data_IF_190712514452
#
_entry.id   IF_190712514452
#
_cell.length_a   1.000
_cell.length_b   1.000
_cell.length_c   1.000
_cell.angle_alpha   90.00
_cell.angle_beta   90.00
_cell.angle_gamma   90.00
#
_symmetry.space_group_name_H-M   'P 1'
#
loop_
_entity.id
_entity.type
_entity.pdbx_description
1 polymer ?
#
# COMPACT_ATOMS: atom_id res chain seq x y z
N UNK A 1 5.75 15.15 -6.16
CA UNK A 1 5.62 13.64 -6.28
C UNK A 1 4.23 13.20 -6.81
N UNK A 2 4.30 12.16 -7.79
CA UNK A 2 2.76 11.63 -8.61
C UNK A 2 2.12 11.17 -7.53
N UNK A 3 2.59 10.51 -6.11
CA UNK A 3 1.85 9.74 -5.72
C UNK A 3 1.19 10.95 -4.53
N UNK A 4 1.31 12.74 -4.56
CA UNK A 4 0.55 13.63 -4.12
C UNK A 4 -0.31 14.04 -4.53
N UNK A 5 -0.63 13.43 -5.81
CA UNK A 5 -1.46 13.64 -6.55
C UNK A 5 -2.89 12.51 -6.77
N UNK A 6 -2.38 12.17 -6.58
CA UNK A 6 -2.97 10.26 -6.33
C UNK A 6 -3.76 10.25 -5.00
N UNK A 7 -3.17 9.86 -3.76
CA UNK A 7 -3.91 9.81 -2.71
C UNK A 7 -4.37 10.56 -1.95
N UNK A 8 -5.57 11.77 -3.12
CA UNK A 8 -6.84 11.82 -2.29
C UNK A 8 -7.72 11.12 -3.14
N UNK A 9 -7.66 10.82 -4.28
CA UNK A 9 -8.62 10.49 -5.31
C UNK A 9 -8.15 8.71 -4.66
N UNK A 10 -7.32 8.04 -4.57
CA UNK A 10 -7.14 6.20 -3.83
C UNK A 10 -8.00 6.65 -2.56
N UNK A 11 -8.04 7.67 -1.75
CA UNK A 11 -8.93 7.64 -0.69
C UNK A 11 -10.01 7.76 -0.63
N UNK A 12 -10.98 8.53 -1.48
CA UNK A 12 -12.16 8.94 -1.78
C UNK A 12 -12.67 7.49 -2.44
N UNK A 13 -12.02 7.11 -3.06
CA UNK A 13 -12.43 5.70 -4.18
C UNK A 13 -12.35 4.70 -3.30
N UNK A 14 -11.45 4.36 -2.46
CA UNK A 14 -11.32 3.18 -1.12
C UNK A 14 -12.14 3.43 -0.06
N UNK A 15 -12.62 4.41 0.28
CA UNK A 15 -13.54 4.55 1.37
C UNK A 15 -15.35 4.49 0.68
N UNK A 16 -15.46 4.95 -0.77
CA UNK A 16 -16.66 4.63 -1.33
C UNK A 16 -16.85 2.91 -1.46
N UNK A 17 -15.63 2.32 -2.13
CA UNK A 17 -15.36 1.13 -2.41
C UNK A 17 -15.41 0.18 -0.89
N UNK A 18 -14.77 0.83 0.54
CA UNK A 18 -15.48 -0.21 1.77
C UNK A 18 -16.74 -0.23 1.62
N UNK A 19 -17.32 1.46 1.71
CA UNK A 19 -18.51 0.97 2.19
C UNK A 19 -19.75 -0.26 1.46
N UNK A 20 -19.01 -0.39 0.09
CA UNK A 20 -20.02 -1.25 -0.98
C UNK A 20 -20.01 -2.81 -0.97
N UNK A 21 -18.31 -3.22 -0.76
CA UNK A 21 -17.71 -4.41 -0.37
C UNK A 21 -17.31 -4.88 0.40
N UNK A 22 -17.56 -4.24 1.36
CA UNK A 22 -17.01 -4.69 3.07
C UNK A 22 -15.51 -4.45 3.09
N UNK A 23 -14.91 -4.32 4.35
CA UNK A 23 -13.81 -3.54 4.88
C UNK A 23 -12.74 -4.88 4.50
N UNK A 24 -12.87 -5.97 5.00
CA UNK A 24 -11.71 -7.22 4.77
C UNK A 24 -11.33 -7.44 3.24
N UNK A 25 -12.83 -7.78 2.42
CA UNK A 25 -12.29 -7.93 0.95
C UNK A 25 -11.72 -6.59 0.02
N UNK A 26 -11.97 -5.34 0.38
CA UNK A 26 -11.50 -4.49 0.26
C UNK A 26 -9.49 -4.27 0.93
N UNK A 27 -9.48 -4.56 1.56
CA UNK A 27 -7.61 -4.74 1.77
C UNK A 27 -7.73 -6.05 1.00
N UNK A 28 -8.20 -7.47 0.93
CA UNK A 28 -7.44 -8.22 0.15
C UNK A 28 -7.17 -7.79 -1.67
N UNK A 29 -8.64 -7.03 -1.91
CA UNK A 29 -8.45 -6.32 -3.26
C UNK A 29 -7.37 -5.75 -3.80
N UNK A 30 -7.17 -4.64 -3.01
CA UNK A 30 -6.29 -3.29 -2.77
C UNK A 30 -4.24 -3.99 -2.46
N UNK A 31 -4.82 -5.30 -2.13
CA UNK A 31 -3.36 -6.27 -1.43
C UNK A 31 -3.06 -6.77 -3.33
N UNK A 32 -4.23 -7.43 -3.70
CA UNK A 32 -4.10 -7.62 -5.15
C UNK A 32 -3.25 -6.56 -6.03
N UNK A 33 -3.87 -5.43 -6.12
CA UNK A 33 -3.61 -4.62 -7.18
C UNK A 33 -2.26 -3.45 -6.59
N UNK A 34 -2.09 -3.41 -5.45
CA UNK A 34 -0.46 -3.41 -5.02
C UNK A 34 0.45 -4.12 -5.64
N UNK A 35 0.19 -5.62 -5.46
CA UNK A 35 1.18 -6.46 -6.20
C UNK A 35 1.25 -6.42 -7.57
N UNK A 36 0.11 -6.16 -8.03
CA UNK A 36 0.28 -6.08 -9.54
C UNK A 36 0.85 -4.52 -9.44
N UNK A 37 1.05 -3.50 -9.09
CA UNK A 37 1.82 -2.26 -9.64
C UNK A 37 3.01 -1.90 -9.54
N UNK A 38 3.19 -3.10 -8.30
CA UNK A 38 4.98 -3.21 -7.98
C UNK A 38 5.42 -4.18 -9.02
N UNK A 39 4.86 -5.34 -9.84
CA UNK A 39 4.80 -6.28 -10.64
C UNK A 39 5.23 -5.41 -12.71
N UNK A 40 4.72 -4.51 -12.23
CA UNK A 40 4.22 -3.36 -13.68
C UNK A 40 5.98 -2.32 -13.48
N UNK A 41 6.08 -2.20 -12.35
CA UNK A 41 7.19 -1.58 -12.00
C UNK A 41 8.32 -2.23 -12.93
N UNK A 42 8.44 -3.07 -11.62
CA UNK A 42 9.59 -4.19 -12.35
C UNK A 42 9.64 -4.60 -13.81
N UNK A 43 9.05 -5.20 -14.29
CA UNK A 43 8.66 -4.91 -15.86
C UNK A 43 9.13 -4.31 -16.85
N UNK A 44 9.06 -2.78 -15.98
CA UNK A 44 8.88 -1.52 -17.23
C UNK A 44 10.53 -1.44 -17.56
N UNK A 45 9.94 -0.59 -19.07
CA UNK A 45 10.46 -0.53 -19.90
C UNK A 45 10.77 0.77 -20.58
N UNK A 46 9.99 1.19 -20.02
CA UNK A 46 9.74 2.89 -20.38
C UNK A 46 9.51 4.08 -19.09
N UNK A 47 10.02 5.43 -18.94
CA UNK A 47 9.33 6.12 -17.98
C UNK A 47 8.34 5.76 -17.74
N UNK A 48 7.07 6.29 -19.14
CA UNK A 48 5.74 6.10 -19.11
C UNK A 48 5.26 5.11 -17.92
N UNK A 49 5.57 3.64 -18.52
CA UNK A 49 4.79 2.61 -17.83
C UNK A 49 5.41 2.46 -15.95
N UNK A 50 6.80 3.08 -15.61
CA UNK A 50 6.59 3.36 -14.55
C UNK A 50 5.75 4.25 -13.52
N UNK A 51 5.13 5.33 -14.33
CA UNK A 51 4.45 6.63 -14.21
C UNK A 51 3.33 5.95 -13.86
N UNK A 52 2.30 4.74 -14.64
CA UNK A 52 1.59 4.33 -14.38
C UNK A 52 1.28 3.23 -13.41
N UNK A 53 2.44 2.61 -13.27
CA UNK A 53 2.18 1.83 -12.17
C UNK A 53 2.71 2.07 -11.10
N UNK A 54 3.20 3.25 -10.60
CA UNK A 54 3.36 4.26 -9.16
C UNK A 54 1.75 4.74 -9.26
N UNK A 55 1.14 5.12 -10.21
CA UNK A 55 -0.29 5.82 -9.94
C UNK A 55 -0.76 4.84 -9.76
N UNK A 56 -1.35 3.39 -10.26
CA UNK A 56 -1.94 2.34 -10.05
C UNK A 56 -1.99 1.54 -8.42
N UNK A 57 -0.07 1.55 -8.46
CA UNK A 57 0.16 1.24 -7.20
C UNK A 57 -0.12 2.27 -5.97
N UNK A 58 -0.06 3.78 -5.84
CA UNK A 58 -0.78 4.65 -5.09
C UNK A 58 -1.82 4.81 -4.83
N UNK A 59 -2.81 4.20 -5.53
CA UNK A 59 -4.34 4.67 -5.69
C UNK A 59 -4.36 2.97 -4.32
N UNK A 60 -4.37 1.99 -5.03
CA UNK A 60 -4.42 0.50 -3.82
C UNK A 60 -3.54 0.25 -3.06
N UNK A 61 -2.89 1.76 -2.45
CA UNK A 61 -2.10 1.24 -1.15
C UNK A 61 -2.67 2.63 -0.20
N UNK A 62 -3.25 3.22 -0.91
CA UNK A 62 -4.13 4.56 -0.07
C UNK A 62 -5.24 3.66 0.20
N UNK A 63 -5.74 2.84 -0.48
CA UNK A 63 -7.60 2.39 -0.56
C UNK A 63 -6.96 1.55 0.40
N UNK A 64 -6.07 0.75 0.93
CA UNK A 64 -5.40 -0.22 1.32
C UNK A 64 -5.52 0.23 3.11
N UNK A 65 -4.29 1.31 2.91
CA UNK A 65 -4.21 1.95 4.69
C UNK A 65 -5.43 2.64 5.18
N UNK A 66 -6.45 3.20 4.29
CA UNK A 66 -7.78 3.55 5.07
C UNK A 66 -8.56 2.45 5.37
N UNK A 67 -8.75 1.51 4.47
CA UNK A 67 -9.65 0.44 4.95
C UNK A 67 -9.06 -0.53 6.11
N UNK A 68 -7.19 -0.63 6.56
CA UNK A 68 -6.87 -1.51 7.79
C UNK A 68 -7.11 -0.94 8.45
N UNK A 69 -6.87 1.09 8.81
CA UNK A 69 -7.07 1.68 9.81
C UNK A 69 -8.28 1.65 10.40
N UNK A 70 -9.45 1.78 9.55
CA UNK A 70 -10.69 1.58 9.69
C UNK A 70 -11.10 0.13 10.28
N UNK A 71 -10.59 -0.86 10.02
CA UNK A 71 -10.91 -2.39 10.12
C UNK A 71 -9.99 -2.48 11.69
N UNK A 72 -8.97 -1.77 11.71
CA UNK A 72 -7.84 -1.78 13.17
C UNK A 72 -9.07 -1.22 14.41
N UNK A 73 -9.54 -0.36 13.81
CA UNK A 73 -10.49 0.89 14.96
C UNK A 73 -11.83 -0.09 15.14
N UNK A 74 -12.41 -0.94 14.72
CA UNK A 74 -13.63 -1.75 14.71
C UNK A 74 -13.08 -2.64 15.90
N UNK A 75 -11.88 -3.58 14.91
CA UNK A 75 -11.60 -4.38 16.11
C UNK A 75 -10.78 -4.23 17.63
N UNK A 76 -10.48 -3.09 17.65
CA UNK A 76 -9.82 -2.37 18.85
C UNK A 76 -10.66 -2.15 20.31
N UNK A 77 -10.36 -2.42 21.27
CA UNK A 77 -11.24 -1.84 22.30
C UNK A 77 -10.78 -0.53 22.93
N UNK A 78 -12.07 0.51 23.02
CA UNK A 78 -11.81 2.13 23.26
C UNK A 78 -10.86 2.49 23.98
N UNK A 79 -10.11 1.41 25.05
CA UNK A 79 -9.08 2.27 26.07
C UNK A 79 -7.51 1.44 25.27
N UNK A 80 -7.84 1.04 23.97
CA UNK A 80 -6.13 0.64 23.72
C UNK A 80 -6.66 1.43 22.05
N UNK A 81 -7.08 2.02 21.63
CA UNK A 81 -7.48 2.33 20.23
C UNK A 81 -6.63 2.82 20.05
N UNK A 82 -6.02 4.23 20.26
CA UNK A 82 -4.63 4.97 20.20
C UNK A 82 -3.43 4.59 19.91
N UNK A 83 -3.43 3.96 21.22
CA UNK A 83 -1.64 2.81 21.04
C UNK A 83 -1.59 2.04 20.29
N UNK A 84 -2.49 1.07 19.55
CA UNK A 84 -2.81 0.28 18.74
C UNK A 84 -2.19 1.09 17.00
N UNK A 85 -3.12 1.87 16.59
CA UNK A 85 -3.42 2.87 15.85
C UNK A 85 -1.91 3.65 15.44
N UNK A 86 -1.12 4.06 16.70
CA UNK A 86 0.28 4.86 16.49
C UNK A 86 0.86 3.51 16.22
N UNK A 87 1.16 2.54 16.64
CA UNK A 87 1.41 0.91 16.42
C UNK A 87 1.78 0.45 15.19
N UNK A 88 0.55 0.84 14.21
CA UNK A 88 0.70 0.32 13.21
C UNK A 88 1.11 1.31 12.08
N UNK A 89 0.63 3.02 12.62
CA UNK A 89 1.57 4.09 11.34
C UNK A 89 3.35 4.25 11.57
N UNK A 90 3.54 3.59 13.16
CA UNK A 90 5.18 3.72 13.18
C UNK A 90 5.55 2.73 12.24
N UNK A 91 5.41 1.71 12.52
CA UNK A 91 5.29 0.22 11.96
C UNK A 91 5.36 0.65 10.04
N UNK A 92 4.10 1.05 9.34
CA UNK A 92 4.39 1.77 8.27
C UNK A 92 5.57 2.70 8.00
N UNK A 93 5.84 3.53 8.89
CA UNK A 93 6.98 4.50 8.76
C UNK A 93 8.28 3.92 8.93
N UNK A 94 8.51 2.58 9.55
CA UNK A 94 9.76 2.14 9.50
C UNK A 94 9.54 1.18 8.55
N UNK A 95 8.57 0.72 7.79
CA UNK A 95 8.82 0.59 6.60
C UNK A 95 9.29 1.15 5.41
N UNK A 96 8.81 2.62 5.22
CA UNK A 96 9.11 3.30 4.13
C UNK A 96 10.81 4.00 4.39
N UNK A 97 10.89 3.52 5.78
CA UNK A 97 11.99 4.12 5.89
C UNK A 97 13.58 2.86 5.15
N UNK A 98 12.94 2.10 5.73
CA UNK A 98 13.68 0.56 5.30
C UNK A 98 13.90 0.38 3.53
N UNK A 99 13.09 0.55 3.00
CA UNK A 99 12.76 0.30 1.28
C UNK A 99 13.30 1.77 1.06
N UNK A 100 13.40 3.00 1.40
CA UNK A 100 14.15 3.91 1.40
C UNK A 100 15.68 4.48 1.12
N UNK A 101 16.08 3.40 2.34
CA UNK A 101 17.82 3.20 2.52
C UNK A 101 17.73 2.18 1.48
N UNK A 102 17.49 0.99 1.23
CA UNK A 102 17.62 0.35 0.23
C UNK A 102 17.75 0.74 -1.42
N UNK A 103 16.34 1.48 -1.86
CA UNK A 103 16.48 2.47 -3.04
C UNK A 103 17.39 3.36 -2.81
N UNK A 104 18.48 3.68 -2.22
CA UNK A 104 19.26 4.91 -2.10
C UNK A 104 20.55 3.95 -2.54
N UNK A 105 21.12 2.99 -1.83
CA UNK A 105 22.00 1.78 -2.28
C UNK A 105 21.78 0.74 -3.24
N UNK A 106 20.70 0.65 -3.92
CA UNK A 106 20.72 -0.60 -5.04
C UNK A 106 19.82 0.48 -6.27
N UNK A 107 19.95 -0.44 -7.28
CA UNK A 107 19.47 -0.14 -8.11
C UNK A 107 17.77 -0.10 -8.54
N UNK A 108 16.93 0.15 -8.72
CA UNK A 108 15.83 1.08 -8.98
C UNK A 108 14.61 -0.47 -9.32
N UNK A 109 15.38 -1.31 -9.83
CA UNK A 109 15.45 -2.84 -10.56
C UNK A 109 15.31 -3.51 -9.31
N UNK A 110 15.98 -3.60 -8.41
CA UNK A 110 16.27 -4.74 -7.08
C UNK A 110 15.28 -4.22 -6.46
N UNK A 111 15.05 -2.61 -6.02
CA UNK A 111 14.51 -2.14 -5.42
C UNK A 111 12.69 -2.45 -5.56
N UNK A 112 12.57 -2.31 -6.84
CA UNK A 112 11.06 -2.80 -6.71
C UNK A 112 11.21 -4.43 -6.95
N UNK A 113 11.73 -5.36 -7.03
CA UNK A 113 11.96 -6.67 -7.20
C UNK A 113 11.96 -6.96 -5.97
N UNK A 114 12.36 -6.48 -4.63
CA UNK A 114 12.13 -6.91 -3.26
C UNK A 114 10.57 -6.28 -2.80
N UNK A 115 10.40 -5.21 -3.16
CA UNK A 115 9.32 -4.64 -3.27
C UNK A 115 7.70 -6.17 -3.49
N UNK A 116 8.07 -6.00 -4.62
CA UNK A 116 7.23 -7.32 -5.20
C UNK A 116 7.22 -8.36 -4.17
N UNK A 117 8.23 -8.96 -4.18
CA UNK A 117 8.18 -10.37 -2.93
C UNK A 117 7.57 -9.68 -1.60
N UNK A 118 7.83 -9.06 -1.24
CA UNK A 118 7.31 -8.40 0.22
C UNK A 118 5.89 -8.61 -0.14
N UNK A 119 5.42 -8.10 -1.06
CA UNK A 119 4.18 -7.91 -1.40
C UNK A 119 3.15 -9.12 -1.76
N UNK A 120 3.63 -9.83 -2.36
CA UNK A 120 3.83 -11.59 -2.37
C UNK A 120 3.74 -11.91 -1.23
N UNK A 121 4.55 -11.63 -0.40
CA UNK A 121 4.27 -12.55 1.21
C UNK A 121 2.98 -12.06 1.88
N UNK A 122 3.08 -10.37 1.97
CA UNK A 122 1.60 -10.17 2.72
C UNK A 122 0.32 -10.83 1.47
N UNK A 123 0.51 -11.33 0.65
CA UNK A 123 -0.91 -11.66 0.21
C UNK A 123 -1.11 -13.47 0.56
N UNK A 124 -0.12 -14.06 0.79
CA UNK A 124 -0.17 -15.46 1.09
C UNK A 124 -0.44 -15.53 2.55
N UNK A 125 -0.19 -14.43 3.17
CA UNK A 125 -0.21 -14.73 4.76
C UNK A 125 -1.88 -13.95 5.57
N UNK A 126 -2.81 -13.32 4.59
CA UNK A 126 -3.84 -12.74 4.86
C UNK A 126 -5.39 -14.03 4.97
#
# INVERSE_FOLDING_TARGET
>A
SVYSIVAPAGSILGGLAMDIWGRKKLVILGMFFLFLGWLVIACAQNALVIIAGRIVEGIARNTVASSLTVLTDELSDPKIRGNIICGCVTSVSAGIIGISSLGAYLHWRTASAIATMFSHFSLLHL
#
